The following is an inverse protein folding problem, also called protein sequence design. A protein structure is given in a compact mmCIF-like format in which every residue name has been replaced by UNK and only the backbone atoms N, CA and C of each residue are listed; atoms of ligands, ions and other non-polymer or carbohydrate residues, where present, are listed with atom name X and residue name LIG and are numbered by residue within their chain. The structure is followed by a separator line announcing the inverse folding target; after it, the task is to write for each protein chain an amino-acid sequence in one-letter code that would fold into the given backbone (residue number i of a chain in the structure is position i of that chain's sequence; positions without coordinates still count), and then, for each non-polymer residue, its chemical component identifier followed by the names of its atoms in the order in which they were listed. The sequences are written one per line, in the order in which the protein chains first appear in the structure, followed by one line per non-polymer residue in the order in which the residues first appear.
data_IF_307163720472
#
_entry.id   IF_307163720472
#
_cell.length_a   1.000
_cell.length_b   1.000
_cell.length_c   1.000
_cell.angle_alpha   90.00
_cell.angle_beta   90.00
_cell.angle_gamma   90.00
#
_symmetry.space_group_name_H-M   'P 1'
#
loop_
_entity.id
_entity.type
_entity.pdbx_description
1 polymer ?
#
# COMPACT_ATOMS: atom_id res chain seq x y z
N UNK A 1 3.95 16.01 11.63
CA UNK A 1 4.14 14.62 11.89
C UNK A 1 3.14 13.71 11.25
N UNK A 2 2.81 13.67 9.75
CA UNK A 2 2.47 12.33 9.16
C UNK A 2 3.37 12.02 8.28
N UNK A 3 4.48 12.98 7.88
CA UNK A 3 5.43 12.48 7.14
C UNK A 3 6.12 10.93 7.24
N UNK A 4 6.66 11.18 8.32
CA UNK A 4 7.49 10.07 8.84
C UNK A 4 6.59 8.42 9.13
N UNK A 5 5.46 8.31 9.01
CA UNK A 5 4.93 7.16 8.75
C UNK A 5 4.66 6.27 7.33
N UNK A 6 4.86 7.30 6.01
CA UNK A 6 5.88 6.54 4.99
C UNK A 6 6.58 6.08 4.90
N UNK A 7 7.52 6.43 5.22
CA UNK A 7 9.18 6.33 5.19
C UNK A 7 9.55 4.98 5.89
N UNK A 8 9.31 4.55 6.77
CA UNK A 8 9.71 3.22 6.90
C UNK A 8 8.42 2.05 6.66
N UNK A 9 7.94 2.10 4.95
CA UNK A 9 7.28 1.37 4.68
C UNK A 9 8.35 0.12 4.31
N UNK A 10 8.39 -1.08 4.61
CA UNK A 10 9.21 -2.36 4.64
C UNK A 10 8.71 -2.77 3.38
N UNK A 11 9.71 -2.37 2.26
CA UNK A 11 9.89 -2.06 0.66
C UNK A 11 10.93 -2.91 0.67
N UNK A 12 11.04 -4.17 1.32
CA UNK A 12 12.42 -5.47 1.50
C UNK A 12 12.21 -5.39 -0.34
N UNK A 13 14.03 -5.12 -0.83
CA UNK A 13 14.57 -4.87 -2.22
C UNK A 13 14.56 -7.16 -2.38
N UNK A 14 15.20 -7.20 -0.98
CA UNK A 14 14.97 -8.97 -1.10
C UNK A 14 13.33 -9.26 -1.39
N UNK A 15 12.43 -9.11 -1.01
CA UNK A 15 11.58 -9.36 -1.30
C UNK A 15 11.11 -9.30 -3.32
N UNK A 16 11.27 -8.19 -3.26
CA UNK A 16 11.28 -7.87 -5.24
C UNK A 16 12.24 -8.95 -5.91
N UNK A 17 13.60 -8.73 -5.34
CA UNK A 17 14.61 -9.82 -6.09
C UNK A 17 14.05 -11.19 -5.79
N UNK A 18 13.22 -11.68 -4.89
CA UNK A 18 12.95 -13.17 -4.67
C UNK A 18 11.77 -13.18 -5.93
N UNK A 19 10.68 -12.31 -5.84
CA UNK A 19 9.54 -12.75 -6.72
C UNK A 19 10.19 -12.68 -8.32
N UNK A 20 11.14 -11.46 -8.34
CA UNK A 20 11.83 -11.85 -9.87
C UNK A 20 12.54 -13.46 -10.36
N UNK A 21 12.90 -13.92 -9.41
CA UNK A 21 13.10 -14.90 -10.03
C UNK A 21 12.02 -16.53 -9.68
N UNK A 22 10.99 -16.21 -8.87
CA UNK A 22 9.56 -16.60 -9.57
C UNK A 22 9.17 -16.84 -10.70
N UNK A 23 9.59 -15.55 -11.46
CA UNK A 23 8.54 -15.25 -12.80
C UNK A 23 10.40 -15.57 -13.55
N UNK A 24 11.00 -15.99 -13.60
CA UNK A 24 12.04 -16.36 -14.43
C UNK A 24 13.37 -15.12 -14.69
N UNK A 25 12.68 -14.35 -14.23
CA UNK A 25 13.33 -12.47 -14.99
C UNK A 25 14.34 -11.92 -13.28
N UNK A 26 15.28 -12.74 -13.14
CA UNK A 26 15.93 -12.10 -11.97
C UNK A 26 16.22 -10.71 -12.44
N UNK A 27 16.08 -9.82 -11.45
CA UNK A 27 16.78 -8.45 -11.57
C UNK A 27 17.74 -7.87 -10.45
N UNK A 28 18.68 -7.04 -10.52
CA UNK A 28 19.57 -6.59 -9.58
C UNK A 28 18.93 -5.85 -8.50
N UNK A 29 19.72 -5.55 -7.21
CA UNK A 29 19.07 -4.79 -6.04
C UNK A 29 19.05 -3.23 -6.93
N UNK A 30 19.68 -2.67 -8.20
CA UNK A 30 19.58 -1.44 -8.47
C UNK A 30 17.89 -1.54 -8.96
N UNK A 31 18.06 -2.57 -9.78
CA UNK A 31 16.48 -2.61 -10.81
C UNK A 31 15.60 -2.79 -9.97
N UNK A 32 15.32 -3.34 -8.74
CA UNK A 32 14.88 -3.78 -7.83
C UNK A 32 14.46 -2.52 -6.72
N UNK A 33 15.42 -1.60 -6.34
CA UNK A 33 15.20 -0.07 -6.21
C UNK A 33 14.63 0.71 -6.72
N UNK A 34 14.93 1.10 -7.98
CA UNK A 34 14.29 1.88 -9.13
C UNK A 34 12.37 1.12 -9.25
N UNK A 35 12.74 0.29 -9.40
CA UNK A 35 10.77 -0.92 -9.55
C UNK A 35 10.10 -0.49 -8.14
N UNK A 36 10.61 0.11 -7.38
CA UNK A 36 9.95 0.15 -5.93
C UNK A 36 9.78 1.72 -6.00
N UNK A 37 10.71 2.43 -6.03
CA UNK A 37 10.79 4.13 -6.24
C UNK A 37 9.51 4.66 -6.95
N UNK A 38 9.52 3.98 -8.32
CA UNK A 38 8.02 3.99 -9.30
C UNK A 38 6.91 3.98 -8.40
N UNK A 39 6.80 2.87 -7.97
CA UNK A 39 5.68 2.03 -7.36
C UNK A 39 5.42 3.33 -6.20
N UNK A 40 6.15 3.42 -5.57
CA UNK A 40 6.11 4.27 -4.27
C UNK A 40 5.74 6.24 -4.89
N UNK A 41 6.39 6.51 -5.91
CA UNK A 41 6.01 8.00 -6.54
C UNK A 41 4.52 7.75 -6.82
N UNK A 42 4.16 6.75 -7.60
CA UNK A 42 2.69 6.75 -8.12
C UNK A 42 1.53 6.78 -7.45
N UNK A 43 1.87 5.87 -6.09
CA UNK A 43 1.08 5.28 -5.02
C UNK A 43 0.56 6.78 -4.37
N UNK A 44 1.78 7.26 -4.08
CA UNK A 44 1.97 8.59 -3.63
C UNK A 44 1.19 9.36 -3.89
N UNK A 45 1.10 9.57 -4.93
CA UNK A 45 0.76 10.80 -6.34
C UNK A 45 -0.80 10.31 -6.26
N UNK A 46 -1.01 9.20 -6.19
CA UNK A 46 -2.76 8.90 -6.88
C UNK A 46 -3.41 8.92 -5.23
N UNK A 47 -2.61 8.48 -3.79
CA UNK A 47 -3.35 9.22 -2.54
C UNK A 47 -2.95 10.06 -2.32
N UNK A 48 -2.31 11.30 -2.56
CA UNK A 48 -2.15 12.84 -2.58
C UNK A 48 -3.57 12.94 -2.99
N UNK A 49 -4.05 13.06 -4.30
CA UNK A 49 -5.17 13.67 -4.33
C UNK A 49 -6.34 13.20 -4.13
N UNK A 50 -6.46 11.85 -3.83
CA UNK A 50 -7.25 11.04 -2.61
C UNK A 50 -8.03 12.07 -1.52
N UNK A 51 -5.90 11.92 -1.09
CA UNK A 51 -6.46 12.94 0.52
C UNK A 51 -7.10 14.27 0.65
N UNK A 52 -6.39 15.13 -0.91
CA UNK A 52 -6.49 16.41 -1.01
C UNK A 52 -8.08 16.40 -1.42
N UNK A 53 -8.82 15.36 -2.06
CA UNK A 53 -10.45 15.31 -2.21
C UNK A 53 -11.15 15.96 -1.19
N UNK A 54 -10.82 14.30 0.40
CA UNK A 54 -11.22 14.21 1.31
C UNK A 54 -11.10 14.86 2.24
N UNK A 55 -9.87 15.61 2.29
CA UNK A 55 -9.70 17.00 2.83
C UNK A 55 -10.72 18.26 2.56
N UNK A 56 -10.48 18.66 0.98
CA UNK A 56 -11.59 19.83 0.45
C UNK A 56 -12.88 19.67 1.00
N UNK A 57 -13.14 18.02 1.00
CA UNK A 57 -14.42 17.62 1.00
C UNK A 57 -15.04 18.04 2.75
N UNK A 58 -14.46 17.43 3.54
CA UNK A 58 -14.10 18.02 5.09
C UNK A 58 -13.98 19.05 5.38
N UNK A 59 -13.52 20.11 4.92
CA UNK A 59 -13.39 21.59 4.92
C UNK A 59 -14.77 22.15 4.58
N UNK A 60 -15.25 21.61 3.47
CA UNK A 60 -16.72 22.20 2.98
C UNK A 60 -17.55 21.18 3.85
N UNK A 61 -17.49 20.41 4.80
CA UNK A 61 -18.71 19.63 5.91
C UNK A 61 -18.08 20.42 6.96
N UNK A 62 -17.15 20.98 7.34
CA UNK A 62 -16.96 21.24 8.89
C UNK A 62 -17.63 23.06 8.63
N UNK A 63 -18.27 23.49 7.67
CA UNK A 63 -19.24 24.07 7.63
C UNK A 63 -20.54 23.91 8.23
N UNK A 64 -21.09 22.78 8.47
CA UNK A 64 -22.42 22.38 8.73
C UNK A 64 -22.36 21.64 9.90
N UNK A 65 -21.26 20.37 10.47
CA UNK A 65 -21.17 19.68 11.59
C UNK A 65 -20.04 18.64 12.16
N UNK A 66 -19.59 18.76 13.26
CA UNK A 66 -18.51 18.82 13.94
C UNK A 66 -18.12 17.07 13.92
N UNK A 67 -16.85 17.18 14.24
CA UNK A 67 -15.67 15.78 14.47
C UNK A 67 -15.69 14.58 14.59
N UNK A 68 -15.12 14.16 13.41
CA UNK A 68 -14.51 12.97 13.65
C UNK A 68 -13.82 12.02 12.93
N UNK A 69 -12.65 12.64 13.02
CA UNK A 69 -11.85 11.74 12.59
C UNK A 69 -10.92 11.25 13.73
N UNK A 70 -11.78 10.24 14.10
CA UNK A 70 -10.99 9.53 14.80
C UNK A 70 -10.25 8.08 13.94
N UNK A 71 -9.37 8.00 14.00
CA UNK A 71 -8.23 7.03 14.68
C UNK A 71 -6.60 6.79 14.34
N UNK A 72 -6.09 7.23 15.76
CA UNK A 72 -4.56 7.60 14.81
C UNK A 72 -3.73 6.97 15.60
N UNK A 73 -3.78 5.45 15.84
CA UNK A 73 -3.21 4.14 16.55
C UNK A 73 -3.10 2.89 15.34
N UNK A 74 -4.39 2.87 15.43
CA UNK A 74 -4.87 1.10 14.40
C UNK A 74 -4.89 1.66 12.60
N UNK A 75 -4.76 3.07 12.52
CA UNK A 75 -4.55 3.14 10.85
C UNK A 75 -3.08 2.77 10.98
N UNK A 76 -2.48 3.38 11.36
CA UNK A 76 -0.85 3.29 11.32
C UNK A 76 -0.50 1.80 10.97
N UNK A 77 -0.14 0.92 11.17
CA UNK A 77 0.01 -0.49 11.43
C UNK A 77 -0.71 -0.86 9.99
N UNK A 78 -1.59 -0.61 9.84
CA UNK A 78 -2.71 -1.09 9.04
C UNK A 78 -2.44 -0.38 7.24
N UNK A 79 -1.95 1.25 7.62
CA UNK A 79 -1.55 1.60 6.18
C UNK A 79 0.20 0.64 6.07
N UNK A 80 0.73 0.42 6.85
CA UNK A 80 2.42 -0.11 6.42
C UNK A 80 2.17 -1.49 5.67
N UNK A 81 1.18 -2.34 6.98
CA UNK A 81 1.24 -3.73 6.08
C UNK A 81 0.44 -3.92 4.41
N UNK A 82 -0.31 -2.53 4.16
CA UNK A 82 -0.78 -2.35 2.60
C UNK A 82 -0.05 -2.14 1.98
N UNK A 83 1.11 -1.07 2.23
CA UNK A 83 1.58 -0.76 1.48
C UNK A 83 2.69 -1.50 0.92
N UNK A 84 3.21 -2.68 2.02
CA UNK A 84 3.81 -3.60 1.48
C UNK A 84 3.43 -4.78 0.38
N UNK A 85 2.15 -4.90 0.22
CA UNK A 85 1.21 -5.38 -0.03
C UNK A 85 0.90 -4.65 -1.10
N UNK A 86 0.48 -4.11 -1.45
CA UNK A 86 0.45 -2.93 -2.97
C UNK A 86 1.85 -3.13 -4.06
N UNK A 87 2.93 -2.99 -2.79
CA UNK A 87 4.10 -2.84 -3.96
C UNK A 87 4.70 -4.70 -4.22
N UNK A 88 4.05 -5.57 -3.74
CA UNK A 88 4.75 -6.90 -3.77
C UNK A 88 3.14 -6.82 -5.22
N UNK A 89 2.35 -6.88 -5.15
CA UNK A 89 1.45 -6.46 -6.20
C UNK A 89 1.85 -6.53 -7.59
N UNK A 90 2.42 -4.80 -7.34
CA UNK A 90 2.79 -4.39 -8.91
C UNK A 90 3.90 -4.17 -8.92
N UNK A 91 4.74 -5.18 -8.08
CA UNK A 91 5.92 -5.83 -8.91
C UNK A 91 5.99 -7.09 -9.34
N UNK A 92 4.94 -8.34 -9.30
CA UNK A 92 4.31 -8.96 -9.93
C UNK A 92 4.05 -8.50 -11.35
N UNK A 93 3.04 -8.26 -11.28
CA UNK A 93 2.09 -7.51 -12.36
C UNK A 93 3.68 -6.76 -13.20
N UNK A 94 4.32 -6.13 -13.16
CA UNK A 94 5.46 -5.58 -13.21
C UNK A 94 6.28 -6.69 -14.25
N UNK A 95 6.89 -7.69 -13.21
CA UNK A 95 6.98 -9.43 -13.61
C UNK A 95 6.35 -10.22 -14.69
N UNK A 96 5.18 -10.26 -14.65
CA UNK A 96 4.49 -11.05 -15.27
C UNK A 96 4.22 -10.66 -16.81
N UNK A 97 4.33 -8.74 -16.76
CA UNK A 97 4.70 -8.54 -18.14
C UNK A 97 5.77 -8.35 -19.01
N UNK A 98 6.92 -9.09 -18.12
CA UNK A 98 8.09 -9.76 -19.00
C UNK A 98 9.53 -8.25 -18.49
N UNK A 99 9.24 -7.53 -17.51
CA UNK A 99 9.84 -6.93 -17.07
C UNK A 99 9.10 -5.30 -17.33
N UNK A 100 7.86 -5.08 -18.02
CA UNK A 100 7.06 -3.88 -18.53
C UNK A 100 5.87 -3.73 -17.83
N UNK A 101 5.29 -2.06 -18.15
CA UNK A 101 4.04 -1.44 -17.42
C UNK A 101 3.63 -2.21 -18.79
N UNK A 102 2.91 -2.79 -19.31
CA UNK A 102 2.21 -2.66 -20.36
C UNK A 102 1.86 -0.86 -21.10
N UNK A 103 1.09 -1.33 -21.94
CA UNK A 103 0.62 -0.41 -22.36
C UNK A 103 0.12 0.90 -21.35
N UNK A 104 -0.35 0.70 -20.53
CA UNK A 104 -1.23 1.56 -19.57
C UNK A 104 0.03 2.83 -18.45
N UNK A 105 1.13 1.92 -18.72
CA UNK A 105 2.47 2.55 -17.48
C UNK A 105 2.03 2.00 -16.53
N UNK A 106 2.79 2.72 -15.52
CA UNK A 106 3.05 2.27 -13.80
C UNK A 106 2.15 3.16 -13.01
N UNK A 107 1.59 4.12 -13.80
CA UNK A 107 0.18 4.63 -12.49
C UNK A 107 -1.19 4.07 -13.39
N UNK A 108 -1.34 3.26 -14.10
CA UNK A 108 -2.58 2.62 -14.56
C UNK A 108 -2.49 1.36 -13.52
N UNK A 109 -1.04 0.83 -13.34
CA UNK A 109 -0.95 -0.76 -12.98
C UNK A 109 -1.25 -0.08 -11.30
N UNK A 110 -0.84 0.67 -10.68
CA UNK A 110 -1.03 0.91 -9.60
C UNK A 110 -2.40 1.68 -8.92
N UNK A 111 -2.98 1.94 -9.78
CA UNK A 111 -4.50 2.22 -9.53
C UNK A 111 -5.17 0.87 -9.66
N UNK A 112 -5.09 0.66 -10.70
CA UNK A 112 -5.98 -0.69 -10.88
C UNK A 112 -5.61 -1.34 -9.36
N UNK A 113 -4.76 -1.79 -9.28
CA UNK A 113 -4.18 -2.82 -7.77
C UNK A 113 -5.06 -2.13 -6.64
N UNK A 114 -4.81 -0.27 -6.18
CA UNK A 114 -5.07 0.09 -5.91
C UNK A 114 -6.90 0.50 -5.69
N UNK A 115 -7.55 0.13 -6.94
CA UNK A 115 -8.65 -0.14 -6.64
C UNK A 115 -9.21 -1.16 -6.15
N UNK A 116 -8.70 -2.15 -6.95
CA UNK A 116 -9.20 -3.62 -6.51
C UNK A 116 -9.36 -3.75 -4.89
N UNK A 117 -8.49 -3.25 -3.97
CA UNK A 117 -8.17 -2.92 -2.77
C UNK A 117 -9.49 -2.49 -2.39
N UNK A 118 -10.62 -3.26 -1.70
CA UNK A 118 -11.63 -3.29 -0.53
C UNK A 118 -11.23 -2.45 0.58
N UNK A 119 -11.08 -0.87 0.70
CA UNK A 119 -10.46 -0.91 1.88
C UNK A 119 -11.08 -1.58 3.64
N UNK A 120 -12.77 -2.28 3.38
CA UNK A 120 -12.75 -2.52 4.28
C UNK A 120 -12.49 -4.09 4.71
N UNK A 121 -12.04 -4.50 3.59
CA UNK A 121 -12.11 -6.07 3.68
C UNK A 121 -10.18 -6.14 4.25
N UNK A 122 -9.53 -4.91 3.48
CA UNK A 122 -7.96 -5.01 3.50
C UNK A 122 -8.36 -4.56 5.49
N UNK A 123 -8.86 -3.14 5.70
CA UNK A 123 -8.73 -3.17 7.14
C UNK A 123 -8.79 -4.35 8.60
N UNK A 124 -9.89 -5.10 7.58
CA UNK A 124 -10.62 -6.67 8.67
C UNK A 124 -9.21 -7.11 8.50
N UNK A 125 -8.29 -7.68 7.24
CA UNK A 125 -7.13 -8.18 7.13
C UNK A 125 -5.89 -8.06 8.17
N UNK A 126 -5.60 -6.74 8.33
CA UNK A 126 -4.97 -6.53 8.90
C UNK A 126 -5.01 -6.72 10.29
N UNK A 127 -6.12 -6.34 10.86
CA UNK A 127 -6.22 -6.26 11.98
C UNK A 127 -6.93 -7.93 12.75
N UNK A 128 -6.96 -8.53 11.47
CA UNK A 128 -6.82 -10.31 11.60
C UNK A 128 -5.32 -11.02 12.09
N UNK A 129 -4.52 -10.27 11.26
CA UNK A 129 -2.75 -10.84 11.03
C UNK A 129 -2.14 -10.26 12.24
N UNK A 130 -2.46 -8.94 13.09
CA UNK A 130 -1.56 -8.09 13.89
C UNK A 130 -2.51 -8.97 14.98
N UNK A 131 -4.12 -9.56 15.28
CA UNK A 131 -4.34 -10.30 16.32
C UNK A 131 -3.20 -11.42 16.70
N UNK A 132 -3.42 -12.26 15.58
CA UNK A 132 -2.50 -13.49 15.17
C UNK A 132 -1.53 -13.25 15.37
N UNK A 133 -0.54 -12.87 15.50
CA UNK A 133 0.48 -12.28 15.47
C UNK A 133 0.98 -11.88 17.23
N UNK A 134 0.05 -10.90 17.60
CA UNK A 134 -0.55 -10.98 19.25
C UNK A 134 -0.42 -12.25 20.07
N UNK A 135 -0.55 -13.32 19.67
CA UNK A 135 -1.54 -13.95 20.42
C UNK A 135 -2.61 -14.01 21.13
N UNK A 136 -3.56 -13.32 20.85
CA UNK A 136 -4.21 -13.29 21.11
C UNK A 136 -5.35 -14.14 20.32
N UNK A 137 -5.30 -15.13 20.68
CA UNK A 137 -6.36 -16.93 20.44
C UNK A 137 -7.18 -16.58 21.26
N UNK A 138 -8.54 -16.71 20.82
CA UNK A 138 -9.46 -16.82 22.23
C UNK A 138 -9.63 -17.45 23.29
N UNK A 139 -9.51 -16.67 24.30
CA UNK A 139 -9.87 -17.56 25.80
C UNK A 139 -11.10 -17.88 25.77
N UNK A 140 -11.65 -19.31 25.23
CA UNK A 140 -12.60 -19.82 25.14
C UNK A 140 -12.71 -20.44 26.39
N UNK A 141 -13.45 -19.90 27.45
CA UNK A 141 -14.46 -20.22 28.41
C UNK A 141 -15.51 -20.44 28.48
#
# INVERSE_FOLDING_TARGET
PVADLFAAAFIDVGMVMHLSRVYDLPISKNEAGSLIRVIVAEAAALMGTVWALHFLSSALKVGTLGLSTILTAGAQGAIAYYSTYVVGQVAAEYLAEGKSWGEGGPKQVVQEILDSLDKETVLRDARREIRARLGMSTASG
#
